data_IF_262962382349
#
_entry.id   IF_262962382349
#
_cell.length_a   1.000
_cell.length_b   1.000
_cell.length_c   1.000
_cell.angle_alpha   90.00
_cell.angle_beta   90.00
_cell.angle_gamma   90.00
#
_symmetry.space_group_name_H-M   'P 1'
#
loop_
_entity.id
_entity.type
_entity.pdbx_description
1 polymer ?
#
# COMPACT_ATOMS: atom_id res chain seq x y z
N UNK A 1 -11.37 -14.02 -10.33
CA UNK A 1 -11.64 -15.01 -9.21
C UNK A 1 -10.16 -15.17 -8.71
N UNK A 2 -10.69 -14.87 -6.75
CA UNK A 2 -9.93 -15.20 -5.66
C UNK A 2 -9.69 -16.84 -5.99
N UNK A 3 -8.26 -16.83 -5.53
CA UNK A 3 -7.87 -17.92 -5.69
C UNK A 3 -6.83 -18.69 -4.96
N UNK A 4 -5.86 -17.76 -3.80
CA UNK A 4 -5.44 -17.68 -3.29
C UNK A 4 -5.29 -17.21 -1.76
N UNK A 5 -5.24 -18.20 -0.54
CA UNK A 5 -6.05 -17.65 1.13
C UNK A 5 -4.70 -17.39 1.74
N UNK A 6 -4.26 -15.91 2.20
CA UNK A 6 -2.91 -15.62 2.42
C UNK A 6 -3.53 -14.72 3.71
N UNK A 7 -2.59 -15.46 4.65
CA UNK A 7 -2.92 -15.21 6.51
C UNK A 7 -4.64 -14.80 6.73
N UNK A 8 -5.49 -15.53 6.27
CA UNK A 8 -6.44 -15.11 7.27
C UNK A 8 -7.33 -14.57 5.86
N UNK A 9 -6.90 -13.30 4.54
CA UNK A 9 -7.84 -12.90 3.41
C UNK A 9 -7.35 -13.82 2.10
N UNK A 10 -8.85 -14.20 1.85
CA UNK A 10 -8.80 -14.35 0.54
C UNK A 10 -8.51 -13.92 -1.09
N UNK A 11 -7.33 -13.71 -1.25
CA UNK A 11 -7.11 -12.62 -2.10
C UNK A 11 -7.18 -13.48 -3.68
N UNK A 12 -6.80 -12.79 -4.95
CA UNK A 12 -6.88 -13.35 -6.19
C UNK A 12 -5.87 -12.26 -7.05
N UNK A 13 -5.38 -12.85 -8.57
CA UNK A 13 -4.95 -12.27 -9.29
C UNK A 13 -4.59 -10.34 -9.79
N UNK A 14 -6.02 -10.24 -9.16
CA UNK A 14 -6.66 -8.50 -9.02
C UNK A 14 -5.79 -7.86 -8.75
N UNK A 15 -5.12 -8.55 -7.03
CA UNK A 15 -4.63 -7.46 -6.07
C UNK A 15 -3.25 -7.26 -6.87
N UNK A 16 -2.57 -7.83 -7.54
CA UNK A 16 -1.19 -8.08 -8.47
C UNK A 16 -1.21 -6.95 -9.44
N UNK A 17 -2.64 -7.15 -10.33
CA UNK A 17 -2.71 -6.77 -11.63
C UNK A 17 -3.22 -5.15 -11.24
N UNK A 18 -4.01 -4.63 -10.04
CA UNK A 18 -4.29 -3.35 -9.27
C UNK A 18 -3.61 -2.62 -8.79
N UNK A 19 -2.34 -3.02 -7.96
CA UNK A 19 -1.16 -3.06 -7.39
C UNK A 19 -0.14 -2.56 -8.30
N UNK A 20 0.40 -3.12 -9.55
CA UNK A 20 0.85 -2.85 -10.73
C UNK A 20 0.64 -1.60 -11.36
N UNK A 21 -0.75 -1.29 -11.62
CA UNK A 21 -1.52 -0.58 -12.42
C UNK A 21 -1.42 1.05 -11.67
N UNK A 22 -1.30 0.94 -10.35
CA UNK A 22 -1.62 2.19 -9.08
C UNK A 22 -0.01 2.22 -9.09
N UNK A 23 0.78 1.78 -9.32
CA UNK A 23 2.39 2.07 -9.44
C UNK A 23 2.90 2.93 -10.52
N UNK A 24 2.24 1.75 -11.78
CA UNK A 24 2.84 2.53 -13.16
C UNK A 24 2.11 3.99 -13.01
N UNK A 25 0.74 4.40 -12.58
CA UNK A 25 -0.13 5.91 -12.42
C UNK A 25 0.95 7.23 -11.85
N UNK A 26 1.63 6.20 -10.82
CA UNK A 26 2.61 7.01 -9.80
C UNK A 26 3.94 7.14 -10.59
N UNK A 27 4.62 6.26 -11.50
CA UNK A 27 5.82 6.81 -12.18
C UNK A 27 4.85 7.81 -13.19
N UNK A 28 3.72 7.53 -14.12
CA UNK A 28 3.57 8.72 -14.87
C UNK A 28 3.25 9.99 -14.34
N UNK A 29 2.78 10.29 -13.23
CA UNK A 29 2.56 11.40 -12.06
C UNK A 29 3.90 11.69 -12.16
N UNK A 30 4.75 11.05 -11.57
CA UNK A 30 6.17 11.24 -10.97
C UNK A 30 7.30 10.80 -11.45
N UNK A 31 7.93 11.10 -12.56
CA UNK A 31 8.51 10.35 -13.08
C UNK A 31 10.15 10.21 -12.85
N UNK A 32 9.78 9.47 -11.41
CA UNK A 32 11.22 8.55 -10.80
C UNK A 32 10.55 6.99 -10.51
N UNK A 33 11.91 6.42 -10.94
CA UNK A 33 11.49 4.90 -11.09
C UNK A 33 11.58 4.15 -9.29
N UNK A 34 11.62 4.79 -8.60
CA UNK A 34 11.55 4.69 -7.18
C UNK A 34 10.73 4.86 -6.49
N UNK A 35 9.37 5.60 -7.66
CA UNK A 35 7.46 5.24 -7.13
C UNK A 35 7.37 4.14 -7.30
N UNK A 36 7.69 3.32 -8.37
CA UNK A 36 7.20 1.77 -8.22
C UNK A 36 7.11 0.74 -7.31
N UNK A 37 8.23 1.87 -6.05
CA UNK A 37 7.94 0.78 -4.65
C UNK A 37 6.48 1.08 -4.20
N UNK A 38 5.80 1.75 -4.42
CA UNK A 38 4.10 1.77 -3.75
C UNK A 38 3.24 0.98 -4.08
N UNK A 39 3.92 -0.05 -5.02
CA UNK A 39 3.73 -1.45 -5.80
C UNK A 39 3.43 -2.48 -4.37
N UNK A 40 4.49 -2.12 -2.91
CA UNK A 40 4.47 -2.91 -2.07
C UNK A 40 3.38 -2.84 -1.24
N UNK A 41 3.15 -1.30 -0.30
CA UNK A 41 2.01 -0.68 0.04
C UNK A 41 0.82 -0.89 -0.46
N UNK A 42 0.80 -0.76 -1.72
CA UNK A 42 -0.70 -0.96 -2.30
C UNK A 42 -1.53 -2.61 -2.80
N UNK A 43 0.23 -3.58 -2.32
CA UNK A 43 -0.52 -4.77 -2.40
C UNK A 43 -0.86 -5.54 -0.81
N UNK A 44 -0.28 -4.33 0.12
CA UNK A 44 -0.58 -4.87 1.63
C UNK A 44 -1.84 -4.19 1.61
N UNK A 45 -2.60 -2.79 1.27
CA UNK A 45 -3.40 -2.18 1.49
C UNK A 45 -4.82 -3.12 0.75
N UNK A 46 -4.76 -4.03 -0.47
CA UNK A 46 -5.45 -4.88 -1.12
C UNK A 46 -6.32 -5.87 -0.11
N UNK A 47 -4.94 -6.73 0.73
CA UNK A 47 -4.80 -7.56 1.27
C UNK A 47 -5.64 -7.41 2.62
N UNK A 48 -5.27 -5.62 3.08
CA UNK A 48 -6.37 -5.44 4.57
C UNK A 48 -7.81 -5.35 4.20
N UNK A 49 -8.00 -4.95 2.44
CA UNK A 49 -9.07 -4.70 2.16
C UNK A 49 -10.01 -6.27 2.54
N UNK A 50 -9.38 -7.26 1.50
CA UNK A 50 -9.80 -8.36 1.52
C UNK A 50 -10.19 -9.09 2.65
N UNK A 51 -8.90 -8.66 3.57
CA UNK A 51 -9.25 -9.19 5.44
C UNK A 51 -10.36 -8.80 5.52
N UNK A 52 -10.60 -7.25 5.62
CA UNK A 52 -11.39 -6.35 6.92
C UNK A 52 -12.69 -6.41 5.86
N UNK A 53 -13.03 -6.27 4.66
CA UNK A 53 -14.39 -6.13 4.21
C UNK A 53 -14.39 -4.41 3.69
N UNK A 54 -13.94 -3.81 4.33
CA UNK A 54 -13.42 -2.41 4.26
C UNK A 54 -12.22 -1.50 3.73
N UNK A 55 -11.87 -0.29 3.64
CA UNK A 55 -10.50 0.41 3.42
C UNK A 55 -10.07 1.46 4.75
N UNK A 56 -10.78 1.36 5.28
CA UNK A 56 -10.53 2.33 6.56
C UNK A 56 -9.64 1.16 7.68
N UNK A 57 -8.52 -0.10 7.37
CA UNK A 57 -7.96 -0.22 8.04
C UNK A 57 -6.74 0.14 7.54
N UNK A 58 -6.62 0.14 5.84
CA UNK A 58 -5.57 0.48 4.82
C UNK A 58 -5.27 1.92 4.93
N UNK A 59 -6.63 2.83 4.95
CA UNK A 59 -6.43 4.47 5.44
C UNK A 59 -5.89 4.71 6.98
N UNK A 60 -6.01 3.85 7.67
CA UNK A 60 -5.16 4.25 9.12
C UNK A 60 -4.07 3.97 9.08
N UNK A 61 -4.10 2.17 8.47
CA UNK A 61 -2.31 1.90 8.67
C UNK A 61 -1.62 3.04 8.16
N UNK A 62 -2.16 3.73 6.57
CA UNK A 62 -1.23 4.33 5.76
C UNK A 62 -0.98 6.50 6.74
N UNK A 63 -1.85 6.45 7.32
CA UNK A 63 -1.98 7.70 8.11
C UNK A 63 -0.81 7.29 9.28
N UNK A 64 -0.78 6.05 10.00
CA UNK A 64 0.00 5.86 11.63
C UNK A 64 1.39 5.42 10.33
N UNK A 65 1.67 5.48 9.14
CA UNK A 65 3.01 5.02 8.34
C UNK A 65 3.67 6.55 8.10
N UNK A 66 2.74 7.44 8.05
CA UNK A 66 3.08 8.87 7.95
C UNK A 66 3.68 9.14 8.89
N UNK A 67 2.45 9.59 10.01
CA UNK A 67 2.79 9.70 11.18
C UNK A 67 3.95 9.62 11.72
N UNK A 68 4.50 8.41 11.79
CA UNK A 68 5.68 7.61 12.44
C UNK A 68 7.12 8.07 11.54
N UNK A 69 6.89 7.89 10.24
CA UNK A 69 8.26 8.86 9.44
C UNK A 69 8.07 10.08 9.80
N UNK A 70 6.85 11.29 10.44
CA UNK A 70 7.31 12.39 10.66
C UNK A 70 7.62 12.83 12.10
N UNK A 71 6.84 12.19 12.66
CA UNK A 71 8.04 11.46 14.38
C UNK A 71 9.45 11.00 14.80
N UNK A 72 10.14 10.26 13.62
CA UNK A 72 10.91 10.12 13.11
C UNK A 72 12.10 10.93 12.67
N UNK A 73 11.55 11.84 11.74
CA UNK A 73 12.32 12.90 11.17
C UNK A 73 12.50 13.85 12.37
N UNK A 74 11.08 14.19 13.17
CA UNK A 74 11.48 14.86 13.70
C UNK A 74 12.57 15.20 14.95
N UNK A 75 12.20 13.98 15.38
CA UNK A 75 13.29 12.80 16.29
C UNK A 75 15.12 13.08 16.01
N UNK A 76 15.07 12.93 14.72
CA UNK A 76 16.49 13.43 14.05
C UNK A 76 16.71 14.72 13.75
N UNK A 77 15.89 15.66 13.52
CA UNK A 77 16.15 16.72 13.60
C UNK A 77 16.55 17.39 12.20
N UNK A 78 15.64 16.45 11.50
CA UNK A 78 15.15 16.39 10.08
C UNK A 78 13.96 17.32 10.03
N UNK A 79 13.97 18.46 9.26
CA UNK A 79 12.48 19.60 9.11
C UNK A 79 12.03 19.43 7.83
#
# INVERSE_FOLDING_TARGET
PPRWRILGATVGPSLVVTSAIFAVGHLLTDPNPARLAVFFPSLLFGWLRARTGGIGTSVMFHAMCNLFVAVLARGYGLR
#
